data_IF_658718759561
#
_entry.id   IF_658718759561
#
_cell.length_a   1.000
_cell.length_b   1.000
_cell.length_c   1.000
_cell.angle_alpha   90.00
_cell.angle_beta   90.00
_cell.angle_gamma   90.00
#
_symmetry.space_group_name_H-M   'P 1'
#
loop_
_entity.id
_entity.type
_entity.pdbx_description
1 polymer ?
2 polymer ?
3 water ?
#
# COMPACT_ATOMS: atom_id res chain seq x y z
N UNK A 2 -33.26 8.23 -28.94
CA UNK A 2 -33.25 9.34 -27.98
C UNK A 2 -31.89 9.53 -27.32
N UNK A 3 -31.60 10.78 -26.96
CA UNK A 3 -30.31 11.12 -26.36
C UNK A 3 -30.22 10.52 -24.97
N UNK A 4 -28.99 10.23 -24.56
CA UNK A 4 -28.76 9.56 -23.27
C UNK A 4 -29.09 10.52 -22.12
N UNK A 5 -29.75 10.01 -21.06
CA UNK A 5 -30.01 10.86 -19.91
C UNK A 5 -28.73 11.37 -19.22
N UNK A 6 -28.85 12.48 -18.50
CA UNK A 6 -27.71 13.13 -17.88
C UNK A 6 -27.75 13.06 -16.36
N UNK A 7 -26.56 13.21 -15.76
CA UNK A 7 -26.36 13.36 -14.30
C UNK A 7 -27.13 12.34 -13.46
N UNK A 8 -26.66 11.09 -13.51
CA UNK A 8 -27.27 10.02 -12.73
C UNK A 8 -26.66 10.09 -11.35
N UNK A 9 -27.54 10.32 -10.38
CA UNK A 9 -27.22 10.65 -9.03
C UNK A 9 -27.99 9.74 -8.14
N UNK A 10 -27.50 9.53 -6.92
CA UNK A 10 -28.20 8.73 -5.91
C UNK A 10 -28.80 9.67 -4.89
N UNK A 11 -30.11 9.59 -4.70
CA UNK A 11 -30.82 10.44 -3.74
C UNK A 11 -30.75 9.87 -2.34
N UNK A 12 -30.95 8.57 -2.23
CA UNK A 12 -31.03 7.89 -0.93
C UNK A 12 -30.48 6.47 -1.09
N UNK A 13 -29.88 5.93 -0.02
CA UNK A 13 -29.26 4.60 -0.08
C UNK A 13 -29.44 3.83 1.21
N UNK A 14 -29.76 2.54 1.11
CA UNK A 14 -30.01 1.65 2.28
C UNK A 14 -29.47 0.27 1.97
N UNK A 15 -29.53 -0.63 2.95
CA UNK A 15 -29.22 -2.04 2.70
C UNK A 15 -30.26 -2.60 1.74
N UNK A 16 -31.51 -2.17 1.95
CA UNK A 16 -32.68 -2.67 1.24
C UNK A 16 -32.79 -2.22 -0.23
N UNK A 17 -32.63 -0.92 -0.45
CA UNK A 17 -32.79 -0.34 -1.78
C UNK A 17 -32.04 0.97 -1.93
N UNK A 18 -31.83 1.37 -3.17
CA UNK A 18 -31.17 2.64 -3.47
C UNK A 18 -32.07 3.41 -4.41
N UNK A 19 -32.34 4.68 -4.11
CA UNK A 19 -33.16 5.51 -4.97
C UNK A 19 -32.27 6.39 -5.82
N UNK A 20 -32.36 6.22 -7.14
CA UNK A 20 -31.52 6.96 -8.08
C UNK A 20 -32.35 7.88 -8.98
N UNK A 21 -31.87 9.11 -9.18
CA UNK A 21 -32.49 10.10 -10.09
C UNK A 21 -31.58 10.43 -11.29
N UNK A 22 -32.15 11.17 -12.24
CA UNK A 22 -31.43 11.61 -13.44
C UNK A 22 -32.10 12.82 -14.10
N UNK A 23 -31.29 13.60 -14.82
CA UNK A 23 -31.78 14.72 -15.60
C UNK A 23 -32.25 14.23 -16.97
N UNK A 24 -33.34 14.81 -17.47
CA UNK A 24 -33.93 14.39 -18.77
C UNK A 24 -33.01 14.90 -19.89
N UNK A 25 -32.92 14.15 -20.99
CA UNK A 25 -32.04 14.60 -22.07
C UNK A 25 -32.62 15.76 -22.88
N UNK A 26 -31.78 16.32 -23.76
CA UNK A 26 -32.17 17.46 -24.60
C UNK A 26 -33.36 17.08 -25.46
N UNK A 27 -34.35 17.98 -25.52
CA UNK A 27 -35.67 17.67 -26.06
C UNK A 27 -35.57 17.69 -27.59
N UNK A 28 -36.13 16.66 -28.23
CA UNK A 28 -36.09 16.46 -29.66
C UNK A 28 -37.52 16.23 -30.18
N UNK A 29 -37.72 16.58 -31.44
CA UNK A 29 -38.99 16.38 -32.13
C UNK A 29 -39.08 15.04 -32.84
N UNK A 30 -38.24 14.08 -32.47
CA UNK A 30 -38.25 12.73 -33.05
C UNK A 30 -39.43 11.91 -32.57
N UNK A 31 -39.57 11.82 -31.25
CA UNK A 31 -40.74 11.17 -30.65
C UNK A 31 -40.71 11.37 -29.15
N UNK A 32 -41.89 11.61 -28.51
CA UNK A 32 -41.89 11.81 -27.06
C UNK A 32 -41.36 10.61 -26.26
N UNK A 33 -40.61 10.90 -25.20
CA UNK A 33 -40.01 9.90 -24.33
C UNK A 33 -41.11 9.17 -23.56
N UNK A 34 -41.26 7.87 -23.83
CA UNK A 34 -42.30 7.06 -23.18
C UNK A 34 -41.91 6.75 -21.75
N UNK A 35 -40.61 6.64 -21.50
CA UNK A 35 -40.08 6.34 -20.17
C UNK A 35 -38.58 6.12 -20.22
N UNK A 36 -38.07 5.43 -19.21
CA UNK A 36 -36.65 5.13 -19.09
C UNK A 36 -36.41 3.72 -18.54
N UNK A 37 -35.23 3.17 -18.88
CA UNK A 37 -34.73 1.92 -18.31
C UNK A 37 -33.49 2.20 -17.47
N UNK A 38 -33.41 1.54 -16.31
CA UNK A 38 -32.31 1.69 -15.36
C UNK A 38 -31.54 0.37 -15.29
N UNK A 39 -30.21 0.47 -15.37
CA UNK A 39 -29.34 -0.70 -15.28
C UNK A 39 -28.40 -0.56 -14.09
N UNK A 40 -28.14 -1.67 -13.41
CA UNK A 40 -27.21 -1.68 -12.28
C UNK A 40 -26.07 -2.64 -12.53
N UNK A 41 -24.91 -2.34 -11.96
CA UNK A 41 -23.73 -3.20 -12.09
C UNK A 41 -22.98 -3.19 -10.78
N UNK A 42 -22.61 -4.36 -10.27
CA UNK A 42 -21.83 -4.45 -9.05
C UNK A 42 -20.44 -3.99 -9.45
N UNK A 43 -19.84 -3.05 -8.72
CA UNK A 43 -18.63 -2.36 -9.18
C UNK A 43 -17.49 -3.23 -9.76
N UNK A 44 -17.18 -4.33 -9.09
CA UNK A 44 -16.08 -5.22 -9.54
C UNK A 44 -16.32 -5.95 -10.85
N UNK A 45 -17.49 -6.59 -10.94
CA UNK A 45 -17.93 -7.32 -12.12
C UNK A 45 -18.23 -6.38 -13.27
N UNK A 46 -18.36 -6.93 -14.47
CA UNK A 46 -18.73 -6.11 -15.60
C UNK A 46 -20.12 -6.49 -16.10
N UNK A 47 -20.92 -7.09 -15.20
CA UNK A 47 -22.27 -7.54 -15.53
C UNK A 47 -23.30 -6.46 -15.27
N UNK A 48 -23.95 -6.01 -16.35
CA UNK A 48 -25.01 -5.00 -16.29
C UNK A 48 -26.38 -5.68 -16.38
N UNK A 49 -27.24 -5.41 -15.39
CA UNK A 49 -28.57 -5.97 -15.31
C UNK A 49 -29.62 -4.86 -15.36
N UNK A 50 -30.69 -5.10 -16.12
CA UNK A 50 -31.81 -4.19 -16.28
C UNK A 50 -32.75 -4.34 -15.08
N UNK A 51 -32.97 -3.25 -14.34
CA UNK A 51 -33.72 -3.28 -13.08
C UNK A 51 -35.22 -3.34 -13.31
N UNK A 52 -35.72 -2.56 -14.25
CA UNK A 52 -37.14 -2.50 -14.57
C UNK A 52 -37.43 -3.15 -15.91
N UNK A 53 -38.47 -3.98 -15.96
CA UNK A 53 -38.84 -4.73 -17.18
C UNK A 53 -39.61 -3.87 -18.20
N UNK A 54 -40.47 -2.97 -17.71
CA UNK A 54 -41.16 -1.96 -18.57
C UNK A 54 -40.75 -0.52 -18.16
N UNK A 55 -40.76 0.45 -19.12
CA UNK A 55 -40.27 1.80 -18.82
C UNK A 55 -40.97 2.52 -17.70
N UNK A 56 -40.25 3.42 -17.05
CA UNK A 56 -40.76 4.30 -15.98
C UNK A 56 -40.61 5.77 -16.39
N UNK A 57 -41.64 6.57 -16.17
CA UNK A 57 -41.59 7.99 -16.56
C UNK A 57 -41.02 8.87 -15.47
N UNK A 58 -41.30 8.51 -14.22
CA UNK A 58 -40.89 9.31 -13.08
C UNK A 58 -39.37 9.29 -12.99
N UNK A 59 -38.77 10.48 -13.06
CA UNK A 59 -37.30 10.63 -13.13
C UNK A 59 -36.51 10.30 -11.83
N UNK A 60 -37.14 9.60 -10.87
CA UNK A 60 -36.46 9.00 -9.68
C UNK A 60 -36.98 7.57 -9.45
N UNK A 61 -36.07 6.63 -9.15
CA UNK A 61 -36.42 5.19 -9.16
C UNK A 61 -35.74 4.38 -8.03
N UNK A 62 -36.52 3.57 -7.28
CA UNK A 62 -35.93 2.74 -6.24
C UNK A 62 -35.45 1.40 -6.80
N UNK A 63 -34.19 1.07 -6.54
CA UNK A 63 -33.58 -0.16 -7.05
C UNK A 63 -33.52 -1.16 -5.91
N UNK A 64 -34.03 -2.37 -6.16
CA UNK A 64 -34.00 -3.47 -5.18
C UNK A 64 -33.06 -4.59 -5.67
N UNK A 65 -33.02 -5.71 -4.96
CA UNK A 65 -32.15 -6.82 -5.32
C UNK A 65 -30.69 -6.47 -5.14
N UNK A 66 -30.36 -5.88 -4.00
CA UNK A 66 -28.99 -5.47 -3.67
C UNK A 66 -28.42 -6.43 -2.63
N UNK A 67 -27.23 -6.94 -2.91
CA UNK A 67 -26.52 -7.76 -1.94
C UNK A 67 -25.89 -6.77 -0.95
N UNK A 68 -26.24 -6.91 0.33
CA UNK A 68 -25.88 -5.95 1.39
C UNK A 68 -24.37 -5.76 1.47
N UNK A 69 -23.96 -4.50 1.65
CA UNK A 69 -22.53 -4.17 1.77
C UNK A 69 -21.74 -4.09 0.47
N UNK A 70 -22.38 -4.39 -0.66
CA UNK A 70 -21.71 -4.35 -1.95
C UNK A 70 -22.00 -3.00 -2.56
N UNK A 71 -21.06 -2.52 -3.37
CA UNK A 71 -21.19 -1.22 -4.02
C UNK A 71 -21.61 -1.39 -5.46
N UNK A 72 -22.50 -0.50 -5.92
CA UNK A 72 -23.12 -0.58 -7.26
C UNK A 72 -22.97 0.75 -8.04
N UNK A 73 -22.90 0.64 -9.37
CA UNK A 73 -23.01 1.80 -10.27
C UNK A 73 -24.22 1.66 -11.21
N UNK A 74 -24.73 2.79 -11.70
CA UNK A 74 -25.98 2.83 -12.45
C UNK A 74 -25.91 3.67 -13.70
N UNK A 75 -26.66 3.25 -14.71
CA UNK A 75 -26.86 4.01 -15.93
C UNK A 75 -28.34 3.97 -16.33
N UNK A 76 -28.77 4.96 -17.10
CA UNK A 76 -30.16 5.10 -17.56
C UNK A 76 -30.17 5.20 -19.07
N UNK A 77 -31.22 4.65 -19.69
CA UNK A 77 -31.43 4.72 -21.14
C UNK A 77 -32.83 5.25 -21.38
N UNK A 78 -32.95 6.28 -22.22
CA UNK A 78 -34.27 6.80 -22.59
C UNK A 78 -34.92 5.91 -23.64
N UNK A 79 -36.25 5.86 -23.64
CA UNK A 79 -36.99 5.05 -24.63
C UNK A 79 -38.24 5.77 -25.15
N UNK A 80 -38.36 5.79 -26.48
CA UNK A 80 -39.51 6.38 -27.19
C UNK A 80 -40.21 5.33 -28.07
N UNK A 81 -41.05 5.79 -28.99
CA UNK A 81 -41.77 4.92 -29.92
C UNK A 81 -40.88 4.25 -30.98
N UNK A 82 -39.74 4.88 -31.24
CA UNK A 82 -38.77 4.47 -32.22
C UNK A 82 -37.53 3.79 -31.59
N UNK A 83 -37.65 3.36 -30.32
CA UNK A 83 -36.72 2.37 -29.73
C UNK A 83 -36.02 2.97 -28.54
N UNK A 84 -34.95 2.31 -28.10
CA UNK A 84 -34.19 2.69 -26.91
C UNK A 84 -32.91 3.39 -27.34
N UNK A 85 -32.54 4.43 -26.58
CA UNK A 85 -31.32 5.17 -26.83
C UNK A 85 -30.13 4.56 -26.12
N UNK A 86 -28.98 5.21 -26.25
CA UNK A 86 -27.76 4.72 -25.62
C UNK A 86 -27.76 5.06 -24.13
N UNK A 87 -26.92 4.37 -23.32
CA UNK A 87 -26.94 4.62 -21.88
C UNK A 87 -26.24 5.89 -21.47
N UNK A 88 -26.67 6.40 -20.33
CA UNK A 88 -26.05 7.55 -19.71
C UNK A 88 -24.68 7.22 -19.17
N UNK A 89 -23.90 8.27 -18.94
CA UNK A 89 -22.63 8.17 -18.27
C UNK A 89 -22.94 7.61 -16.86
N UNK A 90 -22.19 6.59 -16.44
CA UNK A 90 -22.53 5.84 -15.22
C UNK A 90 -22.34 6.69 -13.96
N UNK A 91 -23.06 6.34 -12.90
CA UNK A 91 -23.06 7.08 -11.64
C UNK A 91 -21.80 6.87 -10.82
N UNK A 92 -21.66 7.64 -9.75
CA UNK A 92 -20.63 7.39 -8.75
C UNK A 92 -21.02 6.13 -7.98
N UNK A 93 -20.05 5.34 -7.51
CA UNK A 93 -20.47 4.11 -6.82
C UNK A 93 -21.28 4.37 -5.57
N UNK A 94 -22.30 3.52 -5.34
CA UNK A 94 -23.22 3.64 -4.20
C UNK A 94 -23.20 2.32 -3.42
N UNK A 95 -22.78 2.35 -2.16
CA UNK A 95 -22.72 1.14 -1.33
C UNK A 95 -24.07 0.86 -0.69
N UNK A 96 -24.50 -0.40 -0.72
CA UNK A 96 -25.77 -0.81 -0.11
C UNK A 96 -25.64 -1.03 1.39
N UNK A 97 -25.61 0.07 2.14
CA UNK A 97 -25.46 0.07 3.60
C UNK A 97 -26.40 1.07 4.19
N UNK A 98 -26.88 0.81 5.39
CA UNK A 98 -27.66 1.82 6.10
C UNK A 98 -26.73 3.01 6.41
N UNK A 99 -27.26 4.24 6.38
CA UNK A 99 -26.40 5.41 6.55
C UNK A 99 -25.42 5.38 7.73
N UNK A 100 -25.86 4.88 8.89
CA UNK A 100 -25.02 4.79 10.09
C UNK A 100 -23.83 3.84 9.92
N UNK A 101 -24.05 2.73 9.21
CA UNK A 101 -22.96 1.77 8.96
C UNK A 101 -21.94 2.35 7.98
N UNK A 102 -22.39 3.05 6.95
CA UNK A 102 -21.49 3.76 6.03
C UNK A 102 -20.66 4.82 6.78
N UNK A 103 -21.29 5.58 7.66
CA UNK A 103 -20.61 6.58 8.50
C UNK A 103 -19.57 5.93 9.41
N UNK A 104 -19.97 4.81 10.02
CA UNK A 104 -19.12 4.04 10.92
C UNK A 104 -17.85 3.55 10.24
N UNK A 105 -18.03 2.92 9.08
CA UNK A 105 -16.92 2.41 8.25
C UNK A 105 -16.01 3.51 7.73
N UNK A 106 -16.60 4.60 7.26
CA UNK A 106 -15.84 5.77 6.76
C UNK A 106 -14.93 6.39 7.81
N UNK A 107 -15.42 6.45 9.04
CA UNK A 107 -14.64 6.96 10.17
C UNK A 107 -14.27 5.81 11.08
N UNK A 108 -13.44 4.91 10.55
CA UNK A 108 -12.91 3.80 11.32
C UNK A 108 -11.39 3.78 11.18
N UNK A 109 -10.66 3.68 12.33
CA UNK A 109 -9.21 3.63 12.20
C UNK A 109 -8.71 2.26 11.75
N UNK A 110 -7.67 2.28 10.91
CA UNK A 110 -7.04 1.08 10.40
C UNK A 110 -5.54 1.11 10.70
N UNK A 111 -5.03 0.02 11.25
CA UNK A 111 -3.61 -0.13 11.60
C UNK A 111 -2.74 0.01 10.36
N UNK A 112 -1.59 0.71 10.46
CA UNK A 112 -0.82 0.96 9.25
C UNK A 112 -0.20 -0.30 8.63
N UNK A 113 -0.04 -0.28 7.32
CA UNK A 113 0.60 -1.34 6.56
C UNK A 113 1.79 -0.71 5.86
N UNK A 114 2.92 -1.40 5.88
CA UNK A 114 4.15 -0.86 5.31
C UNK A 114 4.65 -1.73 4.17
N UNK A 115 4.90 -1.08 3.03
CA UNK A 115 5.36 -1.78 1.83
C UNK A 115 6.82 -2.11 1.87
N UNK A 116 7.25 -2.98 0.95
CA UNK A 116 8.65 -3.30 0.81
C UNK A 116 9.44 -2.03 0.55
N UNK A 117 10.65 -1.97 1.09
CA UNK A 117 11.52 -0.85 0.86
C UNK A 117 12.26 -1.11 -0.44
N UNK A 118 12.09 -0.20 -1.39
CA UNK A 118 12.71 -0.27 -2.71
C UNK A 118 13.98 0.61 -2.66
N UNK A 119 15.14 -0.03 -2.81
CA UNK A 119 16.41 0.67 -2.77
C UNK A 119 16.96 0.76 -4.20
N UNK A 120 17.39 1.97 -4.58
CA UNK A 120 17.95 2.24 -5.91
C UNK A 120 19.20 3.13 -5.85
N UNK A 121 20.12 2.90 -6.78
CA UNK A 121 21.35 3.71 -6.91
C UNK A 121 21.20 4.89 -7.88
N UNK A 122 21.62 6.08 -7.44
CA UNK A 122 21.69 7.31 -8.26
C UNK A 122 23.09 7.92 -8.18
N UNK A 123 23.42 8.84 -9.10
CA UNK A 123 24.61 9.72 -8.91
C UNK A 123 24.32 11.16 -9.30
N UNK A 124 24.96 12.11 -8.60
CA UNK A 124 24.90 13.52 -9.04
C UNK A 124 25.71 13.75 -10.31
N UNK B 2 38.76 -3.64 22.40
CA UNK B 2 38.70 -4.81 21.51
C UNK B 2 37.82 -4.59 20.29
N UNK B 3 38.15 -5.28 19.20
CA UNK B 3 37.42 -5.11 17.93
C UNK B 3 36.02 -5.70 18.07
N UNK B 4 35.09 -5.16 17.31
CA UNK B 4 33.70 -5.57 17.39
C UNK B 4 33.52 -6.98 16.84
N UNK B 5 32.68 -7.80 17.51
CA UNK B 5 32.41 -9.14 16.98
C UNK B 5 31.70 -9.12 15.63
N UNK B 6 31.83 -10.21 14.89
CA UNK B 6 31.29 -10.29 13.53
C UNK B 6 30.15 -11.29 13.42
N UNK B 7 29.33 -11.10 12.37
CA UNK B 7 28.26 -12.02 11.94
C UNK B 7 27.35 -12.51 13.06
N UNK B 8 26.53 -11.60 13.59
CA UNK B 8 25.58 -11.94 14.65
C UNK B 8 24.34 -12.52 13.97
N UNK B 9 24.05 -13.77 14.32
CA UNK B 9 22.93 -14.49 13.73
C UNK B 9 22.17 -15.18 14.84
N UNK B 10 20.97 -15.63 14.49
CA UNK B 10 20.09 -16.33 15.40
C UNK B 10 20.11 -17.81 15.06
N UNK B 11 20.47 -18.63 16.04
CA UNK B 11 20.44 -20.06 15.85
C UNK B 11 19.04 -20.64 16.01
N UNK B 12 18.32 -20.19 17.04
CA UNK B 12 17.03 -20.77 17.41
C UNK B 12 16.15 -19.67 18.02
N UNK B 13 14.83 -19.76 17.84
CA UNK B 13 13.91 -18.71 18.31
C UNK B 13 12.58 -19.26 18.81
N UNK B 14 12.09 -18.70 19.91
CA UNK B 14 10.87 -19.17 20.59
C UNK B 14 10.20 -18.01 21.26
N UNK B 15 8.99 -18.23 21.75
CA UNK B 15 8.31 -17.22 22.52
C UNK B 15 9.15 -16.92 23.73
N UNK B 16 9.72 -17.99 24.30
CA UNK B 16 10.41 -17.97 25.60
C UNK B 16 11.77 -17.29 25.53
N UNK B 17 12.56 -17.68 24.55
CA UNK B 17 13.93 -17.19 24.43
C UNK B 17 14.44 -17.30 23.01
N UNK B 18 15.49 -16.57 22.71
CA UNK B 18 16.14 -16.62 21.40
C UNK B 18 17.61 -16.89 21.62
N UNK B 19 18.16 -17.87 20.91
CA UNK B 19 19.58 -18.19 21.04
C UNK B 19 20.33 -17.54 19.89
N UNK B 20 21.27 -16.65 20.23
CA UNK B 20 22.05 -15.92 19.23
C UNK B 20 23.54 -16.26 19.32
N UNK B 21 24.17 -16.46 18.16
CA UNK B 21 25.63 -16.70 18.03
C UNK B 21 26.37 -15.55 17.33
N UNK B 22 27.71 -15.60 17.37
CA UNK B 22 28.57 -14.62 16.68
C UNK B 22 30.00 -15.14 16.44
N UNK B 23 30.66 -14.57 15.42
CA UNK B 23 32.06 -14.87 15.06
C UNK B 23 32.98 -13.97 15.90
N UNK B 24 34.09 -14.55 16.40
CA UNK B 24 35.04 -13.85 17.28
C UNK B 24 35.80 -12.81 16.46
N UNK B 25 36.17 -11.66 17.05
CA UNK B 25 36.88 -10.66 16.25
C UNK B 25 38.35 -11.02 16.00
N UNK B 26 39.01 -10.22 15.16
CA UNK B 26 40.44 -10.41 14.83
C UNK B 26 41.32 -10.28 16.08
N UNK B 27 42.31 -11.16 16.23
CA UNK B 27 43.11 -11.24 17.46
C UNK B 27 44.12 -10.07 17.54
N UNK B 28 43.78 -9.02 18.29
CA UNK B 28 44.67 -7.82 18.36
C UNK B 28 45.91 -7.98 19.26
N UNK B 29 45.89 -8.97 20.17
CA UNK B 29 47.00 -9.20 21.10
C UNK B 29 47.25 -8.12 22.16
N UNK B 30 46.28 -7.21 22.32
CA UNK B 30 46.36 -6.15 23.33
C UNK B 30 46.10 -6.68 24.74
N UNK B 31 44.98 -7.36 24.91
CA UNK B 31 44.59 -8.03 26.16
C UNK B 31 43.57 -9.13 25.84
N UNK B 32 43.70 -10.32 26.43
CA UNK B 32 42.78 -11.41 26.07
C UNK B 32 41.30 -11.11 26.37
N UNK B 33 40.42 -11.54 25.45
CA UNK B 33 38.97 -11.32 25.56
C UNK B 33 38.42 -12.13 26.74
N UNK B 34 37.91 -11.43 27.75
CA UNK B 34 37.38 -12.05 28.96
C UNK B 34 35.98 -12.58 28.78
N UNK B 35 35.29 -12.03 27.79
CA UNK B 35 33.96 -12.51 27.42
C UNK B 35 33.30 -11.53 26.48
N UNK B 36 31.97 -11.58 26.42
CA UNK B 36 31.17 -10.70 25.57
C UNK B 36 29.89 -10.25 26.28
N UNK B 37 29.39 -9.10 25.86
CA UNK B 37 28.08 -8.59 26.28
C UNK B 37 27.15 -8.58 25.07
N UNK B 38 25.91 -9.00 25.30
CA UNK B 38 24.89 -9.06 24.28
C UNK B 38 23.84 -7.99 24.62
N UNK B 39 23.45 -7.23 23.60
CA UNK B 39 22.43 -6.19 23.77
C UNK B 39 21.25 -6.51 22.85
N UNK B 40 20.03 -6.27 23.33
CA UNK B 40 18.83 -6.47 22.51
C UNK B 40 18.06 -5.16 22.38
N UNK B 41 17.32 -5.02 21.29
CA UNK B 41 16.48 -3.86 21.05
C UNK B 41 15.22 -4.31 20.35
N UNK B 42 14.07 -3.83 20.82
CA UNK B 42 12.80 -4.11 20.18
C UNK B 42 12.76 -3.24 18.92
N UNK B 43 12.55 -3.87 17.76
CA UNK B 43 12.82 -3.23 16.47
C UNK B 43 12.34 -1.77 16.33
N UNK B 44 11.12 -1.49 16.78
CA UNK B 44 10.56 -0.15 16.63
C UNK B 44 11.26 0.92 17.45
N UNK B 45 11.42 0.63 18.75
CA UNK B 45 12.07 1.53 19.71
C UNK B 45 13.55 1.66 19.43
N UNK B 46 14.20 2.63 20.05
CA UNK B 46 15.64 2.73 19.94
C UNK B 46 16.29 2.45 21.28
N UNK B 47 15.61 1.69 22.13
CA UNK B 47 16.12 1.33 23.45
C UNK B 47 16.92 0.05 23.40
N UNK B 48 18.21 0.16 23.67
CA UNK B 48 19.14 -0.97 23.70
C UNK B 48 19.38 -1.36 25.15
N UNK B 49 19.12 -2.62 25.46
CA UNK B 49 19.27 -3.16 26.82
C UNK B 49 20.30 -4.28 26.84
N UNK B 50 21.12 -4.29 27.89
CA UNK B 50 22.16 -5.28 28.07
C UNK B 50 21.53 -6.54 28.67
N UNK B 51 21.70 -7.68 27.99
CA UNK B 51 21.03 -8.93 28.38
C UNK B 51 21.71 -9.66 29.51
N UNK B 52 23.04 -9.72 29.48
CA UNK B 52 23.83 -10.37 30.51
C UNK B 52 24.57 -9.34 31.36
N UNK B 53 24.53 -9.53 32.68
CA UNK B 53 25.12 -8.57 33.64
C UNK B 53 26.64 -8.75 33.76
N UNK B 54 27.12 -9.99 33.69
CA UNK B 54 28.58 -10.28 33.61
C UNK B 54 28.93 -11.01 32.28
N UNK B 55 30.19 -10.83 31.76
CA UNK B 55 30.52 -11.38 30.44
C UNK B 55 30.39 -12.87 30.30
N UNK B 56 30.12 -13.32 29.08
CA UNK B 56 30.02 -14.73 28.72
C UNK B 56 31.08 -15.07 27.66
N UNK B 57 31.77 -16.20 27.82
CA UNK B 57 32.84 -16.61 26.88
C UNK B 57 32.28 -17.43 25.72
N UNK B 58 31.27 -18.24 26.01
CA UNK B 58 30.69 -19.15 25.04
C UNK B 58 30.04 -18.33 23.93
N UNK B 59 30.51 -18.53 22.70
CA UNK B 59 30.07 -17.71 21.54
C UNK B 59 28.61 -17.97 21.02
N UNK B 60 27.76 -18.62 21.82
CA UNK B 60 26.29 -18.72 21.59
C UNK B 60 25.51 -18.49 22.91
N UNK B 61 24.43 -17.71 22.86
CA UNK B 61 23.79 -17.19 24.07
C UNK B 61 22.24 -17.15 24.01
N UNK B 62 21.56 -17.71 25.03
CA UNK B 62 20.11 -17.61 25.07
C UNK B 62 19.62 -16.30 25.70
N UNK B 63 18.77 -15.58 24.99
CA UNK B 63 18.24 -14.30 25.44
C UNK B 63 16.83 -14.51 25.98
N UNK B 64 16.59 -14.04 27.20
CA UNK B 64 15.26 -14.12 27.83
C UNK B 64 14.65 -12.71 27.98
N UNK B 65 13.49 -12.61 28.63
CA UNK B 65 12.82 -11.33 28.82
C UNK B 65 12.31 -10.78 27.51
N UNK B 66 11.65 -11.64 26.73
CA UNK B 66 11.09 -11.26 25.45
C UNK B 66 9.57 -11.13 25.59
N UNK B 67 9.04 -10.01 25.11
CA UNK B 67 7.60 -9.83 25.05
C UNK B 67 7.15 -10.61 23.82
N UNK B 68 6.26 -11.58 24.03
CA UNK B 68 5.85 -12.54 23.00
C UNK B 68 5.28 -11.83 21.78
N UNK B 69 5.66 -12.30 20.59
CA UNK B 69 5.18 -11.73 19.34
C UNK B 69 5.88 -10.48 18.85
N UNK B 70 6.81 -9.94 19.63
CA UNK B 70 7.52 -8.73 19.26
C UNK B 70 8.82 -9.15 18.60
N UNK B 71 9.31 -8.32 17.67
CA UNK B 71 10.54 -8.62 16.94
C UNK B 71 11.69 -7.83 17.53
N UNK B 72 12.87 -8.48 17.59
CA UNK B 72 14.07 -7.93 18.24
C UNK B 72 15.30 -7.98 17.34
N UNK B 73 16.21 -7.03 17.52
CA UNK B 73 17.56 -7.08 16.91
C UNK B 73 18.66 -7.10 17.98
N UNK B 74 19.82 -7.63 17.63
CA UNK B 74 20.90 -7.88 18.59
C UNK B 74 22.26 -7.41 18.11
N UNK B 75 23.08 -6.97 19.07
CA UNK B 75 24.48 -6.66 18.83
C UNK B 75 25.32 -7.22 19.97
N UNK B 76 26.60 -7.45 19.69
CA UNK B 76 27.56 -8.00 20.67
C UNK B 76 28.73 -7.05 20.81
N UNK B 77 29.26 -6.95 22.03
CA UNK B 77 30.44 -6.14 22.31
C UNK B 77 31.43 -7.05 23.01
N UNK B 78 32.67 -7.07 22.52
CA UNK B 78 33.74 -7.80 23.20
C UNK B 78 34.24 -7.05 24.43
N UNK B 79 34.71 -7.78 25.43
CA UNK B 79 35.24 -7.14 26.64
C UNK B 79 36.51 -7.84 27.16
N UNK B 80 37.53 -7.02 27.45
CA UNK B 80 38.81 -7.48 28.02
C UNK B 80 39.10 -6.83 29.37
N UNK B 81 40.33 -6.93 29.84
CA UNK B 81 40.69 -6.32 31.13
C UNK B 81 40.51 -4.83 31.15
N UNK B 82 40.79 -4.21 30.01
CA UNK B 82 40.84 -2.76 29.95
C UNK B 82 39.44 -2.12 29.89
N UNK B 83 38.47 -2.87 29.40
CA UNK B 83 37.17 -2.31 29.10
C UNK B 83 36.44 -2.99 27.96
N UNK B 84 35.36 -2.35 27.53
CA UNK B 84 34.44 -2.89 26.51
C UNK B 84 34.66 -2.21 25.15
N UNK B 85 34.58 -3.00 24.09
CA UNK B 85 34.74 -2.50 22.73
C UNK B 85 33.43 -1.99 22.16
N UNK B 86 33.50 -1.57 20.90
CA UNK B 86 32.34 -1.06 20.20
C UNK B 86 31.43 -2.22 19.78
N UNK B 87 30.14 -1.93 19.52
CA UNK B 87 29.23 -3.03 19.19
C UNK B 87 29.36 -3.55 17.77
N UNK B 88 28.96 -4.79 17.60
CA UNK B 88 28.90 -5.42 16.30
C UNK B 88 27.79 -4.82 15.45
N UNK B 89 27.89 -5.07 14.15
CA UNK B 89 26.84 -4.74 13.22
C UNK B 89 25.61 -5.56 13.64
N UNK B 90 24.45 -4.91 13.75
CA UNK B 90 23.27 -5.55 14.36
C UNK B 90 22.70 -6.67 13.48
N UNK B 91 22.00 -7.60 14.12
CA UNK B 91 21.47 -8.80 13.47
C UNK B 91 20.24 -8.51 12.63
N UNK B 92 19.81 -9.51 11.86
CA UNK B 92 18.51 -9.45 11.19
C UNK B 92 17.42 -9.57 12.25
N UNK B 93 16.25 -8.93 12.04
CA UNK B 93 15.24 -9.00 13.10
C UNK B 93 14.76 -10.44 13.36
N UNK B 94 14.52 -10.74 14.64
CA UNK B 94 14.07 -12.07 15.09
C UNK B 94 12.78 -11.91 15.90
N UNK B 95 11.69 -12.50 15.42
CA UNK B 95 10.41 -12.43 16.12
C UNK B 95 10.31 -13.48 17.20
N UNK B 96 9.82 -13.09 18.39
CA UNK B 96 9.64 -14.01 19.50
C UNK B 96 8.33 -14.79 19.36
N UNK B 97 8.36 -15.81 18.50
CA UNK B 97 7.23 -16.70 18.28
C UNK B 97 7.74 -18.12 18.22
N UNK B 98 6.89 -19.07 18.60
CA UNK B 98 7.20 -20.48 18.39
C UNK B 98 7.24 -20.74 16.88
N UNK B 99 8.11 -21.67 16.43
CA UNK B 99 8.29 -21.85 14.99
C UNK B 99 7.02 -22.05 14.15
N UNK B 100 6.04 -22.80 14.67
CA UNK B 100 4.77 -23.05 13.99
C UNK B 100 3.93 -21.79 13.81
N UNK B 101 3.95 -20.91 14.80
CA UNK B 101 3.21 -19.65 14.72
C UNK B 101 3.87 -18.69 13.70
N UNK B 102 5.19 -18.63 13.66
CA UNK B 102 5.92 -17.87 12.64
C UNK B 102 5.60 -18.39 11.22
N UNK B 103 5.58 -19.70 11.06
CA UNK B 103 5.22 -20.34 9.78
C UNK B 103 3.79 -20.01 9.38
N UNK B 104 2.88 -20.08 10.35
CA UNK B 104 1.47 -19.79 10.17
C UNK B 104 1.23 -18.36 9.69
N UNK B 105 1.84 -17.42 10.38
CA UNK B 105 1.76 -15.99 10.03
C UNK B 105 2.39 -15.65 8.68
N UNK B 106 3.55 -16.23 8.40
CA UNK B 106 4.25 -16.04 7.13
C UNK B 106 3.44 -16.50 5.92
N UNK B 107 2.73 -17.62 6.08
CA UNK B 107 1.86 -18.14 5.04
C UNK B 107 0.41 -17.93 5.46
N UNK B 108 0.02 -16.66 5.56
CA UNK B 108 -1.34 -16.27 5.87
C UNK B 108 -1.83 -15.25 4.84
N UNK B 109 -3.02 -15.47 4.26
CA UNK B 109 -3.50 -14.49 3.29
C UNK B 109 -4.11 -13.26 3.97
N UNK B 110 -3.88 -12.10 3.36
CA UNK B 110 -4.49 -10.85 3.78
C UNK B 110 -5.22 -10.22 2.58
N UNK B 111 -6.45 -9.78 2.81
CA UNK B 111 -7.30 -9.18 1.78
C UNK B 111 -6.62 -7.93 1.19
N UNK B 112 -6.66 -7.74 -0.15
CA UNK B 112 -5.91 -6.63 -0.71
C UNK B 112 -6.42 -5.25 -0.33
N UNK B 113 -5.51 -4.30 -0.27
CA UNK B 113 -5.84 -2.91 0.00
C UNK B 113 -5.39 -2.11 -1.20
N UNK B 114 -6.18 -1.12 -1.62
CA UNK B 114 -5.82 -0.29 -2.77
C UNK B 114 -5.85 1.21 -2.46
N UNK B 115 -4.80 1.89 -2.90
CA UNK B 115 -4.62 3.33 -2.63
C UNK B 115 -5.41 4.22 -3.56
N UNK B 116 -5.46 5.50 -3.23
CA UNK B 116 -6.07 6.48 -4.10
C UNK B 116 -5.41 6.43 -5.48
N UNK B 117 -6.21 6.62 -6.53
CA UNK B 117 -5.71 6.69 -7.90
C UNK B 117 -5.24 8.12 -8.15
N UNK B 118 -3.96 8.26 -8.46
CA UNK B 118 -3.34 9.55 -8.74
C UNK B 118 -3.33 9.73 -10.26
N UNK B 119 -4.05 10.74 -10.74
CA UNK B 119 -4.14 11.00 -12.17
C UNK B 119 -3.29 12.21 -12.51
N UNK B 120 -2.46 12.09 -13.55
CA UNK B 120 -1.57 13.17 -14.00
C UNK B 120 -1.54 13.29 -15.52
N UNK B 121 -1.32 14.51 -16.00
CA UNK B 121 -1.19 14.81 -17.44
C UNK B 121 0.27 14.76 -17.93
N UNK B 122 0.51 14.06 -19.03
CA UNK B 122 1.82 13.99 -19.70
C UNK B 122 1.69 14.45 -21.15
N UNK B 123 2.81 14.89 -21.73
CA UNK B 123 2.84 15.58 -23.00
C UNK B 123 3.41 14.66 -24.07
N UNK B 124 2.65 14.38 -25.14
CA UNK B 124 3.23 13.61 -26.24
C UNK B 124 4.27 14.41 -27.05
N UNK C 2 -9.28 -2.43 4.52
CA UNK C 2 -9.14 -2.30 3.09
C UNK C 2 -10.45 -1.88 2.43
N UNK C 3 -10.78 -0.59 2.52
CA UNK C 3 -12.06 -0.07 1.99
C UNK C 3 -11.95 0.40 0.53
N UNK C 4 -10.79 0.96 0.19
CA UNK C 4 -10.53 1.41 -1.17
C UNK C 4 -11.09 2.79 -1.43
N UNK C 5 -10.30 3.61 -2.11
CA UNK C 5 -10.60 5.03 -2.32
C UNK C 5 -11.70 5.24 -3.36
N UNK C 6 -12.56 6.22 -3.12
CA UNK C 6 -13.61 6.59 -4.07
C UNK C 6 -14.75 5.61 -4.26
N UNK C 7 -14.86 4.59 -3.39
CA UNK C 7 -15.96 3.62 -3.43
C UNK C 7 -17.02 4.02 -2.37
N UNK C 8 -16.60 4.15 -1.11
CA UNK C 8 -17.51 4.65 -0.05
C UNK C 8 -17.59 6.18 -0.10
N UNK C 9 -16.42 6.82 -0.14
CA UNK C 9 -16.31 8.26 -0.42
C UNK C 9 -16.60 8.53 -1.90
N UNK C 10 -16.97 9.77 -2.24
CA UNK C 10 -17.20 10.14 -3.64
C UNK C 10 -15.82 10.20 -4.31
N UNK C 11 -15.68 9.61 -5.50
CA UNK C 11 -14.37 9.64 -6.15
C UNK C 11 -13.94 11.05 -6.57
N UNK C 12 -12.64 11.27 -6.67
CA UNK C 12 -12.10 12.58 -7.07
C UNK C 12 -12.31 12.76 -8.57
N UNK C 13 -12.43 13.99 -9.03
CA UNK C 13 -12.55 14.28 -10.47
C UNK C 13 -11.29 14.97 -10.94
N UNK C 14 -10.57 14.37 -11.88
CA UNK C 14 -9.36 14.97 -12.44
C UNK C 14 -9.55 15.33 -13.92
N UNK C 15 -9.37 16.61 -14.22
CA UNK C 15 -9.53 17.17 -15.55
C UNK C 15 -8.23 17.02 -16.37
N UNK C 16 -8.38 16.70 -17.64
CA UNK C 16 -7.26 16.51 -18.57
C UNK C 16 -7.55 17.28 -19.86
N UNK C 17 -6.50 17.78 -20.51
CA UNK C 17 -6.68 18.51 -21.75
C UNK C 17 -6.75 17.54 -22.92
N UNK C 18 -7.67 17.81 -23.84
CA UNK C 18 -7.93 16.93 -24.97
C UNK C 18 -6.70 16.89 -25.85
N UNK C 19 -6.32 15.67 -26.25
CA UNK C 19 -5.14 15.42 -27.08
C UNK C 19 -3.89 15.05 -26.29
N UNK C 20 -3.90 15.24 -24.98
CA UNK C 20 -2.76 14.92 -24.13
C UNK C 20 -2.96 13.55 -23.49
N UNK C 21 -1.90 13.01 -22.90
CA UNK C 21 -1.94 11.72 -22.23
C UNK C 21 -2.39 11.88 -20.78
N UNK C 22 -3.03 10.85 -20.23
CA UNK C 22 -3.46 10.82 -18.81
C UNK C 22 -2.95 9.54 -18.14
N UNK C 23 -2.20 9.71 -17.07
CA UNK C 23 -1.58 8.62 -16.33
C UNK C 23 -2.36 8.37 -15.04
N UNK C 24 -2.74 7.11 -14.81
CA UNK C 24 -3.46 6.69 -13.62
C UNK C 24 -2.51 5.78 -12.85
N UNK C 25 -2.08 6.20 -11.65
CA UNK C 25 -1.22 5.37 -10.82
C UNK C 25 -1.96 4.92 -9.57
N UNK C 26 -1.77 3.65 -9.22
CA UNK C 26 -2.42 3.05 -8.05
C UNK C 26 -1.53 1.98 -7.41
N UNK C 27 -1.24 2.14 -6.13
CA UNK C 27 -0.43 1.18 -5.36
C UNK C 27 -1.38 0.22 -4.64
N UNK C 28 -1.03 -1.07 -4.63
CA UNK C 28 -1.88 -2.14 -4.06
C UNK C 28 -1.03 -3.11 -3.20
N UNK C 29 -1.53 -3.47 -2.02
CA UNK C 29 -0.89 -4.45 -1.12
C UNK C 29 -1.79 -5.67 -0.92
N UNK C 30 -1.20 -6.84 -0.66
CA UNK C 30 -1.93 -8.13 -0.49
C UNK C 30 -0.86 -9.24 -0.42
N UNK C 31 -0.93 -10.20 0.50
CA UNK C 31 -0.67 -11.62 0.27
C UNK C 31 -1.81 -12.57 0.09
N UNK C 32 -1.77 -13.42 -0.97
CA UNK C 32 -0.76 -13.48 -2.04
C UNK C 32 -0.83 -12.27 -2.97
N UNK C 33 0.16 -12.14 -3.86
CA UNK C 33 0.19 -11.08 -4.88
C UNK C 33 -1.19 -10.93 -5.58
N UNK C 34 -1.89 -9.80 -5.34
CA UNK C 34 -3.23 -9.66 -5.95
C UNK C 34 -3.18 -9.29 -7.42
N UNK C 35 -3.96 -10.01 -8.23
CA UNK C 35 -4.08 -9.74 -9.66
C UNK C 35 -5.01 -8.57 -9.84
N UNK C 36 -4.58 -7.58 -10.63
CA UNK C 36 -5.34 -6.34 -10.79
C UNK C 36 -5.85 -6.17 -12.23
N UNK C 37 -7.01 -5.55 -12.35
CA UNK C 37 -7.60 -5.23 -13.65
C UNK C 37 -8.32 -3.88 -13.62
N UNK C 38 -8.35 -3.23 -14.77
CA UNK C 38 -8.95 -1.91 -14.88
C UNK C 38 -10.32 -2.02 -15.54
N UNK C 39 -11.18 -1.08 -15.17
CA UNK C 39 -12.52 -0.95 -15.71
C UNK C 39 -12.81 0.50 -15.99
N UNK C 40 -13.67 0.73 -16.98
CA UNK C 40 -14.09 2.06 -17.35
C UNK C 40 -15.58 2.02 -17.62
N UNK C 41 -16.32 2.81 -16.86
CA UNK C 41 -17.76 2.92 -16.98
C UNK C 41 -18.48 1.55 -16.89
N UNK C 42 -17.94 0.67 -16.04
CA UNK C 42 -18.46 -0.67 -15.84
C UNK C 42 -18.11 -1.67 -16.92
N UNK C 43 -17.11 -1.34 -17.74
CA UNK C 43 -16.67 -2.19 -18.84
C UNK C 43 -15.21 -2.52 -18.58
N UNK C 44 -14.76 -3.73 -18.97
CA UNK C 44 -13.36 -4.04 -18.75
C UNK C 44 -12.45 -3.26 -19.69
N UNK C 45 -11.34 -2.76 -19.16
CA UNK C 45 -10.36 -2.06 -19.96
C UNK C 45 -9.35 -3.08 -20.44
N UNK C 46 -9.06 -3.05 -21.75
CA UNK C 46 -8.17 -4.02 -22.36
C UNK C 46 -7.02 -3.29 -23.08
N UNK C 47 -5.79 -3.86 -23.04
CA UNK C 47 -4.63 -3.18 -23.64
C UNK C 47 -4.76 -2.94 -25.16
N UNK C 48 -4.68 -1.66 -25.53
CA UNK C 48 -4.79 -1.20 -26.90
C UNK C 48 -3.54 -0.40 -27.25
N UNK C 49 -3.51 0.10 -28.48
CA UNK C 49 -2.53 1.07 -28.87
C UNK C 49 -2.72 2.32 -28.01
N UNK C 50 -3.98 2.74 -27.93
CA UNK C 50 -4.39 3.92 -27.15
C UNK C 50 -4.29 3.75 -25.63
N UNK C 51 -4.66 2.57 -25.14
CA UNK C 51 -4.69 2.29 -23.71
C UNK C 51 -3.55 1.34 -23.37
N UNK C 52 -2.66 1.73 -22.45
CA UNK C 52 -1.58 0.86 -21.98
C UNK C 52 -1.58 0.62 -20.48
N UNK C 53 -1.24 -0.60 -20.07
CA UNK C 53 -1.18 -0.96 -18.67
C UNK C 53 0.09 -1.71 -18.32
N UNK C 54 0.79 -1.24 -17.30
CA UNK C 54 2.04 -1.85 -16.86
C UNK C 54 2.28 -1.54 -15.39
N UNK C 55 3.15 -2.31 -14.74
CA UNK C 55 3.48 -2.04 -13.36
C UNK C 55 4.76 -1.22 -13.30
N UNK C 56 4.69 -0.08 -12.62
CA UNK C 56 5.81 0.85 -12.41
C UNK C 56 7.02 0.22 -11.68
N UNK C 57 8.21 0.77 -11.92
CA UNK C 57 9.42 0.33 -11.21
C UNK C 57 9.42 0.75 -9.74
N UNK C 58 8.71 1.83 -9.42
CA UNK C 58 8.52 2.28 -8.03
C UNK C 58 7.52 1.41 -7.25
N UNK C 59 7.08 0.31 -7.86
CA UNK C 59 5.94 -0.44 -7.34
C UNK C 59 4.66 0.21 -7.88
N UNK C 60 3.53 -0.45 -7.72
CA UNK C 60 2.24 0.09 -8.15
C UNK C 60 1.95 -0.10 -9.61
N UNK C 61 0.66 -0.22 -9.93
CA UNK C 61 0.19 -0.50 -11.27
C UNK C 61 -0.28 0.78 -11.94
N UNK C 62 -0.01 0.87 -13.24
CA UNK C 62 -0.23 2.09 -14.00
C UNK C 62 -1.13 1.82 -15.19
N UNK C 63 -2.06 2.74 -15.43
CA UNK C 63 -2.88 2.73 -16.62
C UNK C 63 -2.62 4.03 -17.33
N UNK C 64 -2.36 3.97 -18.63
CA UNK C 64 -2.06 5.17 -19.38
C UNK C 64 -2.96 5.26 -20.62
N UNK C 65 -3.79 6.30 -20.67
CA UNK C 65 -4.69 6.48 -21.82
C UNK C 65 -4.09 7.62 -22.60
N UNK C 66 -3.69 7.34 -23.84
CA UNK C 66 -2.97 8.32 -24.64
C UNK C 66 -3.92 9.07 -25.56
N UNK C 67 -3.69 10.38 -25.72
CA UNK C 67 -4.42 11.22 -26.66
C UNK C 67 -5.89 11.21 -26.25
N UNK C 68 -6.15 11.82 -25.12
CA UNK C 68 -7.49 11.85 -24.56
C UNK C 68 -8.48 12.54 -25.45
N UNK C 69 -9.68 11.98 -25.52
CA UNK C 69 -10.78 12.48 -26.32
C UNK C 69 -11.94 12.71 -25.37
N UNK C 70 -12.90 13.52 -25.78
CA UNK C 70 -14.05 13.81 -24.92
C UNK C 70 -14.76 12.54 -24.47
N UNK C 71 -14.90 11.61 -25.42
CA UNK C 71 -15.49 10.28 -25.17
C UNK C 71 -14.78 9.42 -24.10
N UNK C 72 -13.52 9.74 -23.78
CA UNK C 72 -12.75 9.01 -22.75
C UNK C 72 -13.15 9.32 -21.29
N UNK C 73 -13.97 10.33 -21.10
CA UNK C 73 -14.57 10.67 -19.82
C UNK C 73 -15.17 9.47 -19.12
N UNK C 74 -15.17 9.45 -17.80
CA UNK C 74 -15.94 8.44 -17.08
C UNK C 74 -15.31 8.01 -15.78
N UNK C 75 -15.91 6.98 -15.20
CA UNK C 75 -15.45 6.39 -13.95
C UNK C 75 -14.42 5.31 -14.25
N UNK C 76 -13.19 5.53 -13.78
CA UNK C 76 -12.10 4.60 -13.95
C UNK C 76 -11.89 3.90 -12.62
N UNK C 77 -11.97 2.56 -12.63
CA UNK C 77 -11.87 1.74 -11.42
C UNK C 77 -10.68 0.79 -11.53
N UNK C 78 -9.87 0.74 -10.49
CA UNK C 78 -8.76 -0.21 -10.36
C UNK C 78 -9.17 -1.32 -9.40
N UNK C 79 -9.47 -2.50 -9.96
CA UNK C 79 -9.93 -3.65 -9.19
C UNK C 79 -8.74 -4.56 -8.93
N UNK C 80 -8.60 -4.99 -7.68
CA UNK C 80 -7.50 -5.87 -7.28
C UNK C 80 -8.07 -7.00 -6.47
N UNK C 81 -7.70 -8.23 -6.82
CA UNK C 81 -8.23 -9.42 -6.16
C UNK C 81 -7.12 -10.48 -5.91
N UNK C 82 -7.21 -11.12 -4.74
CA UNK C 82 -6.42 -12.32 -4.40
C UNK C 82 -7.32 -13.37 -3.75
N UNK C 83 -6.74 -14.49 -3.32
CA UNK C 83 -7.51 -15.60 -2.73
C UNK C 83 -8.43 -15.19 -1.58
N UNK C 84 -7.96 -14.27 -0.75
CA UNK C 84 -8.72 -13.81 0.43
C UNK C 84 -9.83 -12.80 0.14
N UNK C 85 -9.63 -11.96 -0.88
CA UNK C 85 -10.62 -10.93 -1.17
C UNK C 85 -10.32 -10.04 -2.36
N UNK C 86 -11.20 -9.07 -2.54
CA UNK C 86 -11.12 -8.07 -3.59
C UNK C 86 -11.42 -6.68 -3.04
N UNK C 87 -10.77 -5.67 -3.58
CA UNK C 87 -10.94 -4.28 -3.15
C UNK C 87 -10.78 -3.41 -4.39
N UNK C 88 -11.61 -2.36 -4.51
CA UNK C 88 -11.58 -1.46 -5.67
C UNK C 88 -11.24 -0.03 -5.23
N UNK C 89 -10.57 0.70 -6.12
CA UNK C 89 -10.41 2.16 -6.04
C UNK C 89 -11.00 2.82 -7.28
N UNK C 90 -11.64 3.98 -7.13
CA UNK C 90 -12.30 4.67 -8.24
C UNK C 90 -11.86 6.13 -8.37
N UNK C 91 -12.04 6.68 -9.58
CA UNK C 91 -11.67 8.06 -9.92
C UNK C 91 -12.40 8.50 -11.19
N UNK C 92 -12.69 9.79 -11.31
CA UNK C 92 -13.44 10.31 -12.46
C UNK C 92 -12.59 11.23 -13.33
N UNK C 93 -12.60 10.98 -14.63
CA UNK C 93 -11.83 11.76 -15.61
C UNK C 93 -12.78 12.62 -16.42
N UNK C 94 -12.51 13.93 -16.45
CA UNK C 94 -13.23 14.89 -17.31
C UNK C 94 -12.23 15.47 -18.32
N UNK C 95 -12.73 15.78 -19.50
CA UNK C 95 -11.87 16.22 -20.61
C UNK C 95 -12.17 17.66 -21.04
N UNK C 96 -11.13 18.48 -21.04
CA UNK C 96 -11.20 19.90 -21.34
C UNK C 96 -10.98 20.09 -22.85
N UNK C 97 -12.06 20.37 -23.58
CA UNK C 97 -11.96 20.52 -25.05
C UNK C 97 -11.39 21.88 -25.46
N UNK C 98 -10.46 21.93 -26.45
CA UNK C 98 -9.93 23.23 -26.88
C UNK C 98 -10.84 23.93 -27.90
N UNK D 1 -3.64 -8.03 7.01
CA UNK D 1 -2.35 -8.56 7.59
C UNK D 1 -1.19 -7.56 7.53
N UNK D 2 -1.20 -6.53 8.40
CA UNK D 2 -0.11 -5.57 8.35
C UNK D 2 1.14 -6.11 9.06
N UNK D 3 1.88 -6.98 8.39
CA UNK D 3 3.07 -7.64 8.99
C UNK D 3 4.36 -6.86 8.75
N UNK D 4 4.46 -6.25 7.55
CA UNK D 4 5.61 -5.43 7.20
C UNK D 4 6.75 -6.28 6.67
N UNK D 5 7.39 -5.78 5.62
CA UNK D 5 8.42 -6.51 4.89
C UNK D 5 9.74 -6.58 5.65
N UNK D 6 10.41 -7.73 5.56
CA UNK D 6 11.74 -7.90 6.17
C UNK D 6 11.81 -7.97 7.69
N UNK D 7 10.67 -8.08 8.37
CA UNK D 7 10.61 -8.22 9.84
C UNK D 7 10.45 -9.71 10.20
N UNK D 8 9.42 -10.36 9.67
CA UNK D 8 9.26 -11.82 9.84
C UNK D 8 10.12 -12.59 8.85
N UNK D 9 10.02 -12.22 7.58
CA UNK D 9 10.96 -12.66 6.53
C UNK D 9 12.32 -12.01 6.71
N UNK D 10 13.36 -12.61 6.16
CA UNK D 10 14.70 -12.01 6.21
C UNK D 10 14.71 -10.82 5.26
N UNK D 11 15.24 -9.66 5.72
CA UNK D 11 15.20 -8.48 4.84
C UNK D 11 16.10 -8.67 3.61
N UNK D 12 15.77 -7.95 2.54
CA UNK D 12 16.54 -8.03 1.30
C UNK D 12 17.85 -7.29 1.51
N UNK D 13 18.89 -7.67 0.78
CA UNK D 13 20.16 -6.94 0.82
C UNK D 13 20.39 -6.24 -0.52
N UNK D 14 20.52 -4.91 -0.50
CA UNK D 14 20.81 -4.16 -1.70
C UNK D 14 22.20 -3.50 -1.66
N UNK D 15 23.04 -3.85 -2.63
CA UNK D 15 24.39 -3.35 -2.77
C UNK D 15 24.43 -2.00 -3.50
N UNK D 16 25.28 -1.10 -3.02
CA UNK D 16 25.43 0.24 -3.58
C UNK D 16 26.92 0.53 -3.74
N UNK D 17 27.29 1.30 -4.76
CA UNK D 17 28.68 1.65 -4.98
C UNK D 17 29.07 2.84 -4.14
N UNK D 18 30.27 2.76 -3.56
CA UNK D 18 30.78 3.77 -2.64
C UNK D 18 30.94 5.09 -3.39
N UNK D 19 30.46 6.17 -2.77
CA UNK D 19 30.48 7.50 -3.34
C UNK D 19 29.21 7.91 -4.08
N UNK D 20 28.32 6.94 -4.35
CA UNK D 20 27.06 7.21 -5.05
C UNK D 20 25.93 7.35 -4.03
N UNK D 21 24.78 7.85 -4.48
CA UNK D 21 23.61 8.05 -3.63
C UNK D 21 22.77 6.79 -3.59
N UNK D 22 22.07 6.58 -2.47
CA UNK D 22 21.15 5.44 -2.31
C UNK D 22 19.79 5.94 -1.86
N UNK D 23 18.76 5.60 -2.63
CA UNK D 23 17.39 6.03 -2.39
C UNK D 23 16.60 4.87 -1.80
N UNK D 24 15.92 5.13 -0.69
CA UNK D 24 15.07 4.15 0.00
C UNK D 24 13.64 4.65 -0.14
N UNK D 25 12.81 3.91 -0.88
CA UNK D 25 11.41 4.28 -1.04
C UNK D 25 10.51 3.27 -0.35
N UNK D 26 9.50 3.77 0.35
CA UNK D 26 8.56 2.94 1.09
C UNK D 26 7.17 3.56 1.09
N UNK D 27 6.18 2.83 0.59
CA UNK D 27 4.79 3.28 0.58
C UNK D 27 4.09 2.73 1.83
N UNK D 28 3.27 3.55 2.46
CA UNK D 28 2.58 3.23 3.73
C UNK D 28 1.11 3.64 3.68
N UNK D 29 0.21 2.76 4.14
CA UNK D 29 -1.24 3.05 4.21
C UNK D 29 -1.71 3.02 5.65
N UNK D 30 -2.76 3.79 5.97
CA UNK D 30 -3.31 3.93 7.36
C UNK D 30 -4.35 5.07 7.32
N UNK D 31 -5.56 4.93 7.90
CA UNK D 31 -6.24 5.91 8.74
C UNK D 31 -6.17 5.79 10.23
N UNK D 32 -5.82 6.90 10.93
CA UNK D 32 -5.43 8.22 10.40
C UNK D 32 -4.06 8.18 9.74
N UNK D 33 -3.68 9.27 9.09
CA UNK D 33 -2.35 9.44 8.49
C UNK D 33 -1.23 8.98 9.45
N UNK D 34 -0.55 7.85 9.14
CA UNK D 34 0.48 7.39 10.08
C UNK D 34 1.78 8.18 9.98
N UNK D 35 2.29 8.60 11.14
CA UNK D 35 3.56 9.33 11.23
C UNK D 35 4.69 8.32 11.11
N UNK D 36 5.65 8.61 10.24
CA UNK D 36 6.73 7.66 9.96
C UNK D 36 8.11 8.21 10.37
N UNK D 37 9.00 7.32 10.80
CA UNK D 37 10.38 7.66 11.13
C UNK D 37 11.36 6.55 10.70
N UNK D 38 12.58 6.95 10.41
CA UNK D 38 13.61 6.04 9.96
C UNK D 38 14.58 5.72 11.09
N UNK D 39 15.12 4.50 11.02
CA UNK D 39 16.12 3.98 11.95
C UNK D 39 17.22 3.29 11.19
N UNK D 40 18.42 3.32 11.75
CA UNK D 40 19.58 2.66 11.18
C UNK D 40 20.36 1.97 12.29
N UNK D 41 20.50 0.66 12.17
CA UNK D 41 21.18 -0.17 13.14
C UNK D 41 20.65 0.00 14.59
N UNK D 42 19.34 0.19 14.71
CA UNK D 42 18.67 0.40 15.98
C UNK D 42 18.83 1.79 16.55
N UNK D 43 19.24 2.75 15.72
CA UNK D 43 19.45 4.14 16.14
C UNK D 43 18.53 5.01 15.30
N UNK D 44 18.03 6.13 15.86
CA UNK D 44 17.15 6.98 15.07
C UNK D 44 17.93 7.73 13.96
N UNK D 45 17.34 7.79 12.77
CA UNK D 45 17.95 8.53 11.66
C UNK D 45 17.41 9.94 11.69
N UNK D 46 18.31 10.92 11.61
CA UNK D 46 17.96 12.34 11.72
C UNK D 46 18.42 13.11 10.48
N UNK D 47 17.57 14.06 9.99
CA UNK D 47 17.93 14.80 8.75
C UNK D 47 19.26 15.59 8.83
N UNK D 48 20.17 15.26 7.92
CA UNK D 48 21.50 15.86 7.82
C UNK D 48 21.68 16.39 6.40
N UNK D 49 22.85 16.95 6.16
CA UNK D 49 23.28 17.30 4.82
C UNK D 49 23.36 16.00 4.03
N UNK D 50 23.99 15.01 4.64
CA UNK D 50 24.19 13.68 4.04
C UNK D 50 22.91 12.86 3.92
N UNK D 51 22.06 12.93 4.94
CA UNK D 51 20.85 12.11 5.01
C UNK D 51 19.66 13.03 4.83
N UNK D 52 18.82 12.77 3.82
CA UNK D 52 17.58 13.57 3.64
C UNK D 52 16.30 12.73 3.55
N UNK D 53 15.22 13.27 4.11
CA UNK D 53 13.96 12.56 4.19
C UNK D 53 12.81 13.44 3.74
N UNK D 54 12.02 12.95 2.80
CA UNK D 54 10.87 13.70 2.29
C UNK D 54 9.84 12.72 1.75
N UNK D 55 8.62 13.18 1.58
CA UNK D 55 7.59 12.34 1.00
C UNK D 55 7.53 12.65 -0.50
N UNK D 56 7.76 11.62 -1.30
CA UNK D 56 7.77 11.76 -2.75
C UNK D 56 6.37 12.16 -3.18
N UNK D 57 6.25 13.05 -4.16
CA UNK D 57 4.93 13.34 -4.69
C UNK D 57 4.47 12.04 -5.33
N UNK D 58 3.17 11.80 -5.38
CA UNK D 58 2.62 10.48 -5.80
C UNK D 58 2.71 9.39 -4.73
N UNK D 59 2.83 9.78 -3.45
CA UNK D 59 2.62 8.90 -2.30
C UNK D 59 3.72 8.70 -1.27
N UNK D 60 4.51 7.63 -1.39
CA UNK D 60 5.36 7.14 -0.30
C UNK D 60 6.56 7.96 0.17
N UNK D 61 7.03 7.63 1.36
CA UNK D 61 8.08 8.35 2.06
C UNK D 61 9.43 7.88 1.56
N UNK D 62 10.36 8.81 1.48
CA UNK D 62 11.68 8.55 0.91
C UNK D 62 12.79 8.94 1.87
N UNK D 63 13.81 8.10 1.94
CA UNK D 63 15.02 8.39 2.67
C UNK D 63 16.14 8.36 1.65
N UNK D 64 16.98 9.36 1.65
CA UNK D 64 18.07 9.43 0.68
C UNK D 64 19.39 9.64 1.41
N UNK D 65 20.31 8.69 1.28
CA UNK D 65 21.62 8.81 1.91
C UNK D 65 22.58 9.08 0.77
N UNK D 66 23.24 10.24 0.82
CA UNK D 66 24.06 10.71 -0.30
C UNK D 66 25.53 10.40 -0.04
N UNK D 67 26.25 9.98 -1.09
CA UNK D 67 27.68 9.74 -1.02
C UNK D 67 27.93 8.64 -0.01
N UNK D 68 27.49 7.44 -0.38
CA UNK D 68 27.61 6.27 0.49
C UNK D 68 29.03 5.89 0.82
N UNK D 69 29.24 5.52 2.09
CA UNK D 69 30.55 5.16 2.63
C UNK D 69 30.39 3.79 3.19
N UNK D 70 31.50 3.08 3.37
CA UNK D 70 31.44 1.72 3.90
C UNK D 70 30.68 1.65 5.23
N UNK D 71 30.97 2.64 6.08
CA UNK D 71 30.32 2.78 7.39
C UNK D 71 28.79 2.94 7.34
N UNK D 72 28.24 3.32 6.19
CA UNK D 72 26.78 3.44 6.04
C UNK D 72 26.00 2.11 5.97
N UNK D 73 26.72 0.99 5.82
CA UNK D 73 26.15 -0.37 5.85
C UNK D 73 25.35 -0.68 7.09
N UNK D 74 24.23 -1.36 6.92
CA UNK D 74 23.44 -1.78 8.07
C UNK D 74 21.99 -2.02 7.76
N UNK D 75 21.22 -2.23 8.82
CA UNK D 75 19.81 -2.46 8.75
C UNK D 75 19.07 -1.12 8.79
N UNK D 76 18.36 -0.82 7.72
CA UNK D 76 17.54 0.38 7.60
C UNK D 76 16.09 -0.03 7.80
N UNK D 77 15.42 0.59 8.77
CA UNK D 77 14.03 0.27 9.13
C UNK D 77 13.17 1.51 8.95
N UNK D 78 12.02 1.32 8.28
CA UNK D 78 11.02 2.37 8.14
C UNK D 78 9.87 2.05 9.09
N UNK D 79 9.77 2.83 10.17
CA UNK D 79 8.74 2.64 11.20
C UNK D 79 7.60 3.60 10.97
N UNK D 80 6.37 3.09 10.99
CA UNK D 80 5.17 3.90 10.73
C UNK D 80 4.14 3.59 11.80
N UNK D 81 3.59 4.63 12.42
CA UNK D 81 2.65 4.48 13.52
C UNK D 81 1.48 5.47 13.41
N UNK D 82 0.28 4.99 13.77
CA UNK D 82 -0.92 5.84 13.97
C UNK D 82 -1.64 5.41 15.25
N UNK D 83 -2.78 6.02 15.54
CA UNK D 83 -3.55 5.73 16.77
C UNK D 83 -3.86 4.25 16.99
N UNK D 84 -4.17 3.54 15.91
CA UNK D 84 -4.53 2.11 15.97
C UNK D 84 -3.34 1.15 16.11
N UNK D 85 -2.20 1.51 15.56
CA UNK D 85 -1.02 0.63 15.65
C UNK D 85 0.25 1.14 14.99
N UNK D 86 1.25 0.26 14.98
CA UNK D 86 2.56 0.51 14.37
C UNK D 86 2.98 -0.72 13.56
N UNK D 87 3.71 -0.48 12.46
CA UNK D 87 4.23 -1.56 11.62
C UNK D 87 5.57 -1.10 11.07
N UNK D 88 6.53 -2.03 10.96
CA UNK D 88 7.88 -1.70 10.45
C UNK D 88 8.18 -2.49 9.17
N UNK D 89 8.99 -1.88 8.28
CA UNK D 89 9.63 -2.58 7.17
C UNK D 89 11.14 -2.43 7.30
N UNK D 90 11.88 -3.48 6.94
CA UNK D 90 13.34 -3.48 7.05
C UNK D 90 14.05 -3.84 5.74
N UNK D 91 15.31 -3.43 5.63
CA UNK D 91 16.15 -3.69 4.45
C UNK D 91 17.63 -3.53 4.81
N UNK D 92 18.51 -4.26 4.14
CA UNK D 92 19.95 -4.21 4.44
C UNK D 92 20.75 -3.59 3.30
N UNK D 93 21.61 -2.63 3.63
CA UNK D 93 22.47 -1.96 2.65
C UNK D 93 23.90 -2.42 2.81
N UNK D 94 24.52 -2.89 1.72
CA UNK D 94 25.95 -3.24 1.67
C UNK D 94 26.64 -2.30 0.67
N UNK D 95 27.90 -1.98 0.93
CA UNK D 95 28.63 -0.99 0.14
C UNK D 95 29.83 -1.61 -0.61
N UNK D 96 29.85 -1.41 -1.93
CA UNK D 96 30.90 -1.92 -2.84
C UNK D 96 32.05 -0.93 -2.89
N UNK D 97 33.15 -1.22 -2.22
CA UNK D 97 34.30 -0.29 -2.19
C UNK D 97 35.14 -0.35 -3.48
N UNK D 98 35.60 0.81 -4.00
CA UNK D 98 36.54 0.77 -5.14
C UNK D 98 37.99 0.56 -4.68
#
# INVERSE_FOLDING_TARGET
MPAAPLDVKCLEANKDYIIISWKQPAVDGGSPILGYFIDKCEVGTDSWSQCNDTPVKFARFPVTGLIEGRSYIFRVRAVNKMGIGFPSRVSEPVAALDPAEKARLKSRPSAPWTGQIIVTEEEPSEGIVPGPPTDLSVTEATRSYVVLSWKPPGQRGHEGIMYFVEKCEAGTENWQRVNTELPVKSPRFALFDLAEGKSYCFRVRCSNSAGVGEPSEATEVTVVGDKLDIP
MPAAPLDVKCLEANKDYIIISWKQPAVDGGSPILGYFIDKCEVGTDSWSQCNDTPVKFARFPVTGLIEGRSYIFRVRAVNKMGIGFPSRVSEPVAALDPAEKARLKSRPSAPWTGQIIVTEEEPSEGIVPGPPTDLSVTEATRSYVVLSWKPPGQRGHEGIMYFVEKCEAGTENWQRVNTELPVKSPRFALFDLAEGKSYCFRVRCSNSAGVGEPSEATEVTVVGDKLDIP
GPLGSGILMAPKTFWVNEGKHAKFRCYVMGKPEPEIEWHWEGRPLLPDRRRLMYRDRDGGFVLKVLYCQAKDRGLYVCAARNSAGQTLSAVQLHVKEP
GPLGSGILMAPKTFWVNEGKHAKFRCYVMGKPEPEIEWHWEGRPLLPDRRRLMYRDRDGGFVLKVLYCQAKDRGLYVCAARNSAGQTLSAVQLHVKEP
#
